data_IF_954974030457
#
_entry.id   IF_954974030457
#
_cell.length_a   1.000
_cell.length_b   1.000
_cell.length_c   1.000
_cell.angle_alpha   90.00
_cell.angle_beta   90.00
_cell.angle_gamma   90.00
#
_symmetry.space_group_name_H-M   'P 1'
#
loop_
_entity.id
_entity.type
_entity.pdbx_description
1 polymer ?
#
# COMPACT_ATOMS: atom_id res chain seq x y z
N UNK A 1 13.19 -1.37 -5.21
CA UNK A 1 12.86 -0.99 -3.65
C UNK A 1 13.67 -2.59 -2.86
N UNK A 2 13.53 -3.90 -4.07
CA UNK A 2 14.18 -5.20 -2.76
C UNK A 2 15.62 -4.69 -3.20
N UNK A 3 16.40 -4.32 -4.42
CA UNK A 3 17.94 -4.19 -4.41
C UNK A 3 18.55 -2.78 -3.44
N UNK A 4 17.81 -1.97 -2.92
CA UNK A 4 18.38 -0.78 -1.73
C UNK A 4 18.26 -1.86 -0.71
N UNK A 5 16.93 -2.68 -0.15
CA UNK A 5 16.82 -3.17 1.15
C UNK A 5 17.89 -4.15 1.31
N UNK A 6 18.59 -4.84 0.33
CA UNK A 6 19.68 -6.12 0.12
C UNK A 6 20.87 -5.34 0.84
N UNK A 7 21.10 -4.01 0.39
CA UNK A 7 22.27 -3.13 1.13
C UNK A 7 22.33 -2.01 2.61
N UNK A 8 20.82 -2.39 3.18
CA UNK A 8 20.59 -1.37 4.34
C UNK A 8 20.79 -2.29 5.15
N UNK A 9 21.12 -2.08 6.30
CA UNK A 9 21.26 -2.37 7.68
C UNK A 9 20.39 -2.56 8.61
N UNK A 10 20.06 -3.53 8.93
CA UNK A 10 18.39 -4.28 9.56
C UNK A 10 18.46 -3.04 11.25
N UNK A 11 20.02 -2.69 11.22
CA UNK A 11 19.83 -1.61 12.49
C UNK A 11 20.03 -0.47 12.73
N UNK A 12 19.90 0.15 11.28
CA UNK A 12 19.67 1.60 11.10
C UNK A 12 18.34 2.06 11.64
N UNK A 13 18.11 3.14 11.76
CA UNK A 13 16.48 3.72 11.98
C UNK A 13 15.84 4.14 10.95
N UNK A 14 16.13 4.06 10.06
CA UNK A 14 15.61 4.07 8.45
C UNK A 14 15.08 2.35 7.80
N UNK A 15 15.45 1.36 8.72
CA UNK A 15 15.42 0.53 7.98
C UNK A 15 14.05 -0.13 7.79
N UNK A 16 13.53 0.22 9.04
CA UNK A 16 11.53 -0.19 9.12
C UNK A 16 10.69 0.37 8.28
N UNK A 17 11.31 1.86 7.91
CA UNK A 17 10.68 2.96 7.39
C UNK A 17 10.85 2.42 6.05
N UNK A 18 11.60 1.96 5.42
CA UNK A 18 11.60 1.46 4.08
C UNK A 18 10.96 0.24 3.86
N UNK A 19 10.94 -0.56 4.64
CA UNK A 19 10.03 -1.75 4.40
C UNK A 19 8.08 -1.37 4.51
N UNK A 20 8.23 -0.28 5.18
CA UNK A 20 6.85 0.28 5.75
C UNK A 20 6.82 1.08 4.26
N UNK A 21 7.25 2.06 3.79
CA UNK A 21 6.84 2.42 2.11
C UNK A 21 6.75 1.46 1.42
N UNK A 22 7.84 0.39 1.01
CA UNK A 22 7.31 -1.12 0.47
C UNK A 22 6.20 -1.53 0.79
N UNK A 23 5.54 -1.80 1.62
CA UNK A 23 4.34 -2.11 1.81
C UNK A 23 3.18 -1.42 1.88
N UNK A 24 3.34 0.16 1.60
CA UNK A 24 2.48 1.02 1.14
C UNK A 24 2.45 0.92 -0.29
N UNK A 25 3.05 1.11 -1.13
CA UNK A 25 3.60 1.12 -2.44
C UNK A 25 2.66 0.11 -3.19
N UNK A 26 3.33 -0.97 -2.63
CA UNK A 26 2.66 -2.40 -3.11
C UNK A 26 0.98 -2.71 -2.53
N UNK A 27 0.53 -2.45 -1.57
CA UNK A 27 -0.63 -2.47 -1.34
C UNK A 27 -1.79 -1.25 -2.42
N UNK A 28 -0.89 0.29 -2.27
CA UNK A 28 -1.36 1.22 -3.34
C UNK A 28 -1.42 1.18 -5.06
N UNK A 29 -0.31 0.80 -5.36
CA UNK A 29 -0.44 0.98 -7.09
C UNK A 29 -0.06 -0.30 -7.31
N UNK A 30 0.30 -1.89 -6.55
CA UNK A 30 -0.13 -2.83 -7.53
C UNK A 30 -0.99 -3.77 -6.68
N UNK A 31 -1.66 -3.03 -5.86
CA UNK A 31 -3.30 -3.76 -5.23
C UNK A 31 -2.86 -5.55 -4.39
N UNK A 32 -1.28 -5.41 -4.08
CA UNK A 32 -1.01 -6.91 -3.21
C UNK A 32 -0.86 -6.13 -1.60
N UNK A 33 -2.00 -6.70 -1.10
CA UNK A 33 -2.62 -7.41 -0.36
C UNK A 33 -1.15 -8.30 0.77
N UNK A 34 -1.14 -9.45 0.58
CA UNK A 34 -0.49 -10.21 0.52
C UNK A 34 0.62 -9.49 0.43
N UNK A 35 1.78 -9.54 -0.33
CA UNK A 35 3.41 -8.59 -0.75
C UNK A 35 3.08 -7.32 0.77
N UNK A 36 1.83 -6.62 0.47
CA UNK A 36 2.06 -5.57 1.93
C UNK A 36 2.15 -5.92 3.38
N UNK A 37 1.47 -7.05 3.80
CA UNK A 37 1.68 -7.75 5.17
C UNK A 37 2.87 -8.18 5.02
N UNK A 38 3.60 -8.67 3.97
CA UNK A 38 4.47 -8.93 4.22
C UNK A 38 5.77 -8.37 4.23
N UNK A 39 5.93 -7.13 3.91
CA UNK A 39 6.28 -6.02 4.05
C UNK A 39 6.40 -5.65 5.11
N UNK A 40 5.22 -5.26 5.90
CA UNK A 40 5.14 -4.83 7.26
C UNK A 40 5.20 -5.60 7.95
N UNK A 41 5.22 -7.32 8.47
CA UNK A 41 6.38 -7.69 8.49
C UNK A 41 7.67 -7.77 9.22
N UNK A 42 8.55 -7.68 8.14
CA UNK A 42 9.99 -7.33 7.89
C UNK A 42 9.99 -6.01 8.49
N UNK A 43 8.99 -4.97 8.47
CA UNK A 43 9.37 -3.56 8.77
C UNK A 43 9.42 -3.81 10.99
N UNK A 44 8.09 -4.97 11.43
CA UNK A 44 7.94 -4.67 12.74
C UNK A 44 9.47 -6.11 12.91
N UNK A 45 10.00 -6.67 12.11
CA UNK A 45 11.19 -7.63 12.36
C UNK A 45 12.06 -6.31 12.65
N UNK A 46 12.52 -5.25 11.78
CA UNK A 46 13.68 -4.73 11.81
C UNK A 46 13.58 -3.50 13.17
N UNK A 47 12.40 -2.86 13.06
CA UNK A 47 12.52 -1.97 14.46
C UNK A 47 12.38 -2.49 15.79
N UNK A 48 11.86 -3.77 15.77
CA UNK A 48 12.54 -4.69 16.83
C UNK A 48 13.96 -4.36 17.55
N UNK A 49 14.81 -4.44 16.13
CA UNK A 49 16.49 -4.90 16.45
C UNK A 49 16.69 -2.82 16.63
N UNK A 50 16.28 -2.17 16.47
CA UNK A 50 16.11 -1.28 17.10
C UNK A 50 15.89 -0.16 18.39
N UNK A 51 16.11 0.65 19.40
CA UNK A 51 16.10 0.91 20.64
C UNK A 51 14.79 2.10 20.41
N UNK A 52 14.75 2.48 19.38
CA UNK A 52 13.58 3.26 19.10
C UNK A 52 12.19 2.97 19.34
N UNK A 53 11.61 3.50 20.26
CA UNK A 53 10.00 3.52 20.52
C UNK A 53 9.64 5.09 19.78
N UNK A 54 8.74 4.47 19.04
CA UNK A 54 7.83 5.75 18.37
C UNK A 54 6.47 5.64 19.46
N UNK A 55 6.94 7.40 19.69
CA UNK A 55 5.94 7.56 20.83
C UNK A 55 4.31 7.30 19.93
N UNK A 56 3.93 6.21 20.61
CA UNK A 56 2.33 6.04 20.41
C UNK A 56 1.16 6.10 19.54
N UNK A 57 0.23 5.42 19.45
CA UNK A 57 -0.64 5.09 18.69
C UNK A 57 -1.44 4.84 17.65
N UNK A 58 -0.12 4.62 16.58
CA UNK A 58 -0.03 3.55 15.29
C UNK A 58 1.18 3.29 14.69
N UNK A 59 1.24 1.32 15.41
CA UNK A 59 2.34 0.84 15.59
C UNK A 59 2.28 0.15 13.85
N UNK A 60 3.60 -0.20 13.27
CA UNK A 60 3.39 -1.09 12.05
C UNK A 60 2.87 -2.37 12.30
N UNK A 61 2.04 -3.18 13.21
CA UNK A 61 1.57 -4.11 13.96
C UNK A 61 0.28 -4.03 13.76
N UNK A 62 -0.48 -2.13 13.79
CA UNK A 62 -1.76 -2.09 13.32
C UNK A 62 -1.81 -2.10 12.15
N UNK A 63 -1.09 -1.33 11.14
CA UNK A 63 -0.98 -1.58 9.73
C UNK A 63 -1.18 -2.99 9.23
N UNK A 64 -0.52 -4.04 9.82
CA UNK A 64 -0.30 -4.97 9.23
C UNK A 64 -2.09 -5.92 9.68
N UNK A 65 -2.48 -5.46 10.71
CA UNK A 65 -4.02 -6.02 11.57
C UNK A 65 -4.75 -5.91 10.82
N UNK A 66 -4.62 -4.16 10.61
CA UNK A 66 -6.10 -3.35 9.32
C UNK A 66 -5.97 -3.56 8.16
N UNK A 67 -4.80 -4.43 7.78
CA UNK A 67 -4.80 -4.97 6.47
C UNK A 67 -5.21 -6.13 6.09
N UNK A 68 -5.31 -6.99 7.61
CA UNK A 68 -6.18 -8.51 7.31
C UNK A 68 -7.51 -8.20 7.36
N UNK A 69 -8.18 -7.14 7.64
CA UNK A 69 -10.11 -7.42 7.94
C UNK A 69 -10.38 -5.97 6.14
N UNK A 70 -8.97 -5.63 5.50
CA UNK A 70 -9.47 -4.36 4.50
C UNK A 70 -10.07 -5.67 3.37
N UNK A 71 -11.35 -5.32 2.97
CA UNK A 71 -12.02 -5.98 1.96
C UNK A 71 -10.83 -5.33 0.67
N UNK A 72 -11.72 -6.03 -0.81
CA UNK A 72 -11.81 -6.08 -1.82
C UNK A 72 -11.97 -4.65 -2.53
N UNK A 73 -13.11 -3.89 -2.07
CA UNK A 73 -13.53 -3.03 -1.82
C UNK A 73 -12.53 -1.33 -1.66
N UNK A 74 -12.58 -1.71 -0.20
CA UNK A 74 -11.64 -1.06 0.06
C UNK A 74 -10.26 -0.39 -0.49
N UNK A 75 -9.66 -1.62 -1.00
CA UNK A 75 -8.48 -1.63 -1.31
C UNK A 75 -8.77 -0.83 -2.73
N UNK A 76 -10.01 -1.32 -3.53
CA UNK A 76 -9.92 -0.69 -5.12
C UNK A 76 -10.05 0.76 -4.65
N UNK A 77 -10.72 1.32 -3.47
CA UNK A 77 -10.89 2.61 -3.66
C UNK A 77 -9.85 3.25 -2.94
N UNK A 78 -8.92 2.70 -1.96
CA UNK A 78 -7.34 3.03 -1.76
C UNK A 78 -6.64 3.30 -2.97
N UNK A 79 -6.44 2.66 -4.06
CA UNK A 79 -5.64 2.24 -4.94
C UNK A 79 -6.36 3.53 -5.81
N UNK A 80 -7.58 3.47 -5.93
CA UNK A 80 -8.12 4.90 -7.01
C UNK A 80 -7.84 6.15 -6.62
N UNK A 81 -7.37 6.13 -5.45
CA UNK A 81 -7.32 7.72 -4.80
C UNK A 81 -5.47 7.82 -4.81
N UNK A 82 -5.20 6.80 -4.37
CA UNK A 82 -3.44 6.34 -4.97
C UNK A 82 -2.94 7.33 -6.40
N UNK A 83 -3.59 6.68 -6.99
CA UNK A 83 -3.12 6.79 -8.58
C UNK A 83 -4.24 8.01 -8.65
N UNK A 84 -4.83 8.75 -8.02
CA UNK A 84 -6.16 10.24 -8.34
C UNK A 84 -4.48 11.04 -8.05
N UNK A 85 -4.24 10.74 -7.02
CA UNK A 85 -3.31 11.78 -6.45
C UNK A 85 -1.97 11.77 -7.05
N UNK A 86 -1.40 10.74 -8.08
CA UNK A 86 -0.06 10.88 -8.72
C UNK A 86 -0.42 11.50 -10.14
N UNK A 87 -2.27 11.31 -10.49
CA UNK A 87 -1.83 11.64 -12.03
C UNK A 87 -2.20 13.68 -11.63
N UNK A 88 -2.93 14.14 -10.40
CA UNK A 88 -2.42 15.87 -9.99
C UNK A 88 -0.87 16.53 -10.13
N UNK A 89 -0.06 15.24 -10.10
CA UNK A 89 0.83 15.81 -9.71
C UNK A 89 1.92 15.66 -11.76
N UNK A 90 1.41 14.70 -12.66
CA UNK A 90 2.13 14.44 -13.54
C UNK A 90 1.43 15.15 -14.67
N UNK A 91 2.82 15.83 -15.30
CA UNK A 91 2.63 16.93 -16.47
C UNK A 91 2.51 16.03 -17.76
N UNK A 92 3.52 14.79 -18.15
CA UNK A 92 3.19 14.23 -19.01
C UNK A 92 2.20 14.05 -19.83
N UNK A 93 1.70 14.34 -20.71
CA UNK A 93 0.60 13.92 -21.22
C UNK A 93 0.37 12.26 -21.54
N UNK A 94 1.12 11.51 -21.98
CA UNK A 94 1.60 10.35 -22.13
C UNK A 94 1.06 9.37 -20.96
N UNK A 95 1.54 10.02 -20.28
CA UNK A 95 2.05 8.90 -18.65
C UNK A 95 0.67 9.67 -17.68
N UNK A 96 -0.18 10.70 -17.98
CA UNK A 96 -1.56 10.92 -17.80
C UNK A 96 -2.66 10.15 -18.26
N UNK A 97 -2.01 9.80 -19.51
CA UNK A 97 -3.09 8.78 -20.31
C UNK A 97 -3.26 7.70 -19.45
N UNK A 98 -2.06 7.07 -19.52
CA UNK A 98 -1.42 5.84 -18.84
C UNK A 98 -2.14 5.15 -17.47
N UNK A 99 -1.98 6.84 -16.38
CA UNK A 99 -2.39 6.49 -15.07
C UNK A 99 -3.91 6.95 -15.30
N UNK A 100 -4.86 7.29 -16.11
CA UNK A 100 -5.86 7.41 -16.38
C UNK A 100 -7.07 6.52 -16.67
N UNK A 101 -5.75 5.71 -17.71
CA UNK A 101 -6.87 4.46 -17.92
C UNK A 101 -6.33 3.51 -16.83
N UNK A 102 -5.79 3.66 -16.02
CA UNK A 102 -5.27 2.80 -14.38
C UNK A 102 -6.86 2.58 -13.71
N UNK A 103 -6.86 3.91 -13.54
CA UNK A 103 -8.15 4.40 -12.95
C UNK A 103 -9.33 4.48 -13.01
N UNK A 104 -9.45 4.25 -14.69
CA UNK A 104 -11.03 3.88 -15.19
C UNK A 104 -11.24 2.43 -14.92
N UNK A 105 -9.75 1.40 -15.17
CA UNK A 105 -10.04 0.00 -15.14
C UNK A 105 -10.46 -0.17 -13.36
N UNK A 106 -9.74 0.65 -12.54
CA UNK A 106 -9.99 0.23 -11.11
C UNK A 106 -11.15 0.55 -11.21
N UNK A 107 -11.96 1.33 -11.70
CA UNK A 107 -13.38 1.79 -11.29
C UNK A 107 -14.23 0.82 -11.68
N UNK A 108 -13.93 0.24 -12.63
CA UNK A 108 -14.44 -0.59 -13.55
C UNK A 108 -14.61 -2.41 -12.86
N UNK A 109 -13.49 -2.69 -11.88
CA UNK A 109 -13.11 -3.49 -11.09
C UNK A 109 -14.01 -3.11 -9.59
N UNK A 110 -14.32 -1.89 -9.47
CA UNK A 110 -14.60 -1.20 -8.08
C UNK A 110 -16.47 -1.94 -8.66
N UNK A 111 -17.12 -1.48 -9.26
CA UNK A 111 -18.45 -1.87 -9.26
C UNK A 111 -19.20 -2.62 -9.37
N UNK A 112 -18.02 -4.00 -10.35
CA UNK A 112 -18.15 -5.33 -9.97
C UNK A 112 -18.44 -5.90 -8.67
N UNK A 113 -17.62 -5.18 -7.72
CA UNK A 113 -17.31 -6.10 -6.74
C UNK A 113 -18.57 -5.39 -5.98
N UNK A 114 -19.17 -3.92 -5.95
CA UNK A 114 -20.07 -2.96 -5.60
C UNK A 114 -21.69 -3.65 -5.87
N UNK A 115 -21.74 -4.26 -6.78
CA UNK A 115 -22.81 -5.20 -7.89
C UNK A 115 -22.66 -6.59 -7.21
N UNK A 116 -21.60 -7.19 -7.10
CA UNK A 116 -22.04 -8.46 -6.01
C UNK A 116 -22.43 -8.96 -4.71
N UNK A 117 -21.60 -8.03 -4.29
CA UNK A 117 -22.12 -7.13 -2.40
C UNK A 117 -23.42 -6.64 -2.27
N UNK A 118 -23.70 -6.09 -3.22
CA UNK A 118 -25.58 -5.65 -3.07
C UNK A 118 -26.54 -6.82 -3.05
N UNK A 119 -26.84 -7.23 -2.26
CA UNK A 119 -28.28 -7.84 -2.00
C UNK A 119 -29.36 -7.74 -3.05
N UNK A 120 -29.47 -9.01 -3.51
CA UNK A 120 -30.40 -9.37 -4.66
C UNK A 120 -31.73 -8.81 -3.86
N UNK A 121 -32.76 -8.40 -4.59
CA UNK A 121 -34.09 -7.77 -4.89
C UNK A 121 -35.16 -9.22 -3.91
#
# INVERSE_FOLDING_TARGET
>A
MEEVLKSVDPKSDQAALLWTSKGLDELLFMGDKQAAIKSYQMATKWQSLTETKHPNNLTIQDLELALKDTDAIDLKQAQIRAWSTVLAYVKDIPRQQEIMAKISRLQAELAVLEQADSPKP
#
